data_IF_813406811004
#
_entry.id   IF_813406811004
#
_cell.length_a   1.000
_cell.length_b   1.000
_cell.length_c   1.000
_cell.angle_alpha   90.00
_cell.angle_beta   90.00
_cell.angle_gamma   90.00
#
_symmetry.space_group_name_H-M   'P 1'
#
loop_
_entity.id
_entity.type
_entity.pdbx_description
1 polymer ?
#
# COMPACT_ATOMS: atom_id res chain seq x y z
N UNK A 1 12.30 -23.44 -23.75
CA UNK A 1 11.05 -22.44 -23.73
C UNK A 1 10.76 -23.01 -21.97
N UNK A 2 10.03 -23.88 -21.81
CA UNK A 2 9.56 -24.30 -20.56
C UNK A 2 10.47 -25.13 -19.80
N UNK A 3 11.15 -25.68 -20.30
CA UNK A 3 12.48 -26.51 -19.20
C UNK A 3 13.87 -24.97 -18.99
N UNK A 4 13.88 -23.98 -19.28
CA UNK A 4 14.40 -23.22 -18.90
C UNK A 4 13.58 -22.16 -17.60
N UNK A 5 12.49 -22.71 -17.22
CA UNK A 5 11.86 -22.63 -16.05
C UNK A 5 10.91 -21.07 -16.72
N UNK A 6 10.76 -21.31 -17.85
CA UNK A 6 9.29 -20.48 -18.00
C UNK A 6 7.58 -20.70 -18.11
N UNK A 7 6.98 -20.29 -17.32
CA UNK A 7 5.90 -20.89 -17.02
C UNK A 7 5.06 -20.84 -18.22
N UNK A 8 3.63 -21.40 -18.43
CA UNK A 8 2.87 -21.84 -18.89
C UNK A 8 2.38 -20.56 -19.88
N UNK A 9 2.06 -19.41 -18.76
CA UNK A 9 1.23 -18.00 -19.31
C UNK A 9 2.37 -17.39 -20.05
N UNK A 10 3.83 -17.43 -19.15
CA UNK A 10 4.98 -16.36 -20.11
C UNK A 10 5.23 -17.23 -21.74
N UNK A 11 4.94 -17.99 -21.84
CA UNK A 11 4.85 -18.89 -23.15
C UNK A 11 4.13 -18.70 -24.06
N UNK A 12 2.98 -18.42 -23.14
CA UNK A 12 1.70 -18.48 -24.14
C UNK A 12 1.33 -17.16 -24.57
N UNK A 13 2.26 -15.92 -23.58
CA UNK A 13 2.64 -14.46 -24.12
C UNK A 13 3.37 -14.41 -25.27
N UNK A 14 4.46 -14.67 -25.18
CA UNK A 14 5.72 -14.64 -25.37
C UNK A 14 5.55 -14.95 -27.33
N UNK A 15 4.69 -16.45 -27.32
CA UNK A 15 4.04 -16.95 -28.73
C UNK A 15 2.90 -16.55 -29.31
N UNK A 16 2.23 -15.93 -28.59
CA UNK A 16 1.14 -15.36 -29.00
C UNK A 16 -0.17 -16.32 -29.17
N UNK A 17 0.05 -16.95 -28.15
CA UNK A 17 -1.01 -18.41 -27.96
C UNK A 17 -1.58 -18.52 -26.92
N UNK A 18 -2.69 -19.03 -26.89
CA UNK A 18 -3.36 -19.59 -25.95
C UNK A 18 -2.89 -20.58 -24.36
N UNK A 19 -3.74 -20.07 -23.73
CA UNK A 19 -2.62 -21.05 -22.37
C UNK A 19 -3.33 -22.21 -22.33
N UNK A 20 -4.27 -22.92 -22.67
CA UNK A 20 -4.58 -24.27 -23.33
C UNK A 20 -4.01 -25.04 -23.88
N UNK A 21 -3.80 -24.64 -25.46
CA UNK A 21 -3.13 -24.58 -26.45
C UNK A 21 -1.36 -25.40 -25.95
N UNK A 22 -1.06 -24.55 -25.10
CA UNK A 22 0.64 -24.71 -24.60
C UNK A 22 0.33 -25.79 -23.52
N UNK A 23 -0.39 -25.81 -22.52
CA UNK A 23 -0.68 -26.95 -21.49
C UNK A 23 -1.20 -28.39 -22.39
N UNK A 24 -1.28 -28.44 -23.50
CA UNK A 24 -2.06 -29.44 -24.00
C UNK A 24 -0.55 -29.84 -24.67
N UNK A 25 0.12 -29.42 -25.70
CA UNK A 25 1.36 -29.53 -26.08
C UNK A 25 2.50 -29.42 -24.77
N UNK A 26 2.39 -29.43 -23.54
CA UNK A 26 2.98 -29.52 -22.69
C UNK A 26 3.12 -31.33 -22.11
N UNK A 27 2.03 -31.90 -22.24
CA UNK A 27 1.15 -32.87 -21.82
C UNK A 27 1.32 -33.91 -22.52
N UNK A 28 1.11 -33.65 -24.10
CA UNK A 28 1.79 -34.60 -24.78
C UNK A 28 3.36 -34.60 -24.96
N UNK A 29 4.04 -33.55 -24.94
CA UNK A 29 5.56 -33.61 -24.94
C UNK A 29 5.81 -34.17 -23.36
N UNK A 30 5.39 -34.05 -22.62
CA UNK A 30 6.00 -34.60 -21.25
C UNK A 30 5.60 -36.16 -21.30
N UNK A 31 4.94 -36.94 -22.08
CA UNK A 31 4.85 -38.69 -23.18
C UNK A 31 5.64 -38.71 -23.55
N UNK A 32 6.18 -37.84 -24.32
CA UNK A 32 7.49 -38.39 -24.93
C UNK A 32 8.89 -37.93 -24.99
N UNK A 33 8.94 -37.28 -23.51
CA UNK A 33 10.36 -36.87 -22.73
C UNK A 33 10.07 -36.71 -21.70
N UNK A 34 9.94 -37.76 -20.46
CA UNK A 34 9.78 -37.97 -19.60
C UNK A 34 10.97 -36.90 -18.39
N UNK A 35 10.23 -36.37 -17.41
CA UNK A 35 11.45 -35.39 -16.82
C UNK A 35 11.42 -33.84 -17.42
N UNK A 36 11.00 -33.86 -18.43
CA UNK A 36 10.57 -32.18 -18.56
C UNK A 36 9.98 -31.39 -17.82
N UNK A 37 9.16 -31.87 -17.05
CA UNK A 37 8.60 -31.09 -15.74
C UNK A 37 9.55 -30.88 -14.74
N UNK A 38 10.41 -31.85 -14.37
CA UNK A 38 11.23 -31.80 -13.13
C UNK A 38 12.39 -30.68 -13.74
N UNK A 39 12.88 -30.70 -15.05
CA UNK A 39 13.71 -29.92 -15.09
C UNK A 39 13.74 -28.40 -15.26
N UNK A 40 12.15 -28.19 -15.47
CA UNK A 40 10.84 -26.83 -15.30
C UNK A 40 11.05 -26.68 -14.42
N UNK A 41 10.96 -27.29 -12.80
CA UNK A 41 10.91 -26.88 -12.01
C UNK A 41 12.45 -26.78 -11.04
N UNK A 42 13.36 -27.34 -11.24
CA UNK A 42 14.59 -26.97 -10.80
C UNK A 42 15.23 -25.62 -11.79
N UNK A 43 14.89 -25.73 -13.06
CA UNK A 43 14.98 -24.45 -13.22
C UNK A 43 14.04 -23.10 -13.10
N UNK A 44 13.17 -23.18 -12.11
CA UNK A 44 11.93 -22.24 -11.92
C UNK A 44 12.20 -21.90 -10.37
N UNK A 45 12.78 -22.87 -9.66
CA UNK A 45 13.27 -23.16 -8.22
C UNK A 45 14.59 -21.77 -7.95
N UNK A 46 15.21 -22.04 -9.04
CA UNK A 46 16.78 -20.94 -9.36
C UNK A 46 16.45 -19.35 -9.68
N UNK A 47 15.04 -19.31 -10.03
CA UNK A 47 14.31 -17.97 -10.48
C UNK A 47 13.62 -16.91 -8.51
N UNK A 48 14.61 -15.77 -8.84
CA UNK A 48 14.05 -15.14 -7.36
C UNK A 48 11.92 -15.36 -7.82
N UNK A 49 11.77 -15.46 -6.64
CA UNK A 49 10.55 -15.51 -6.16
C UNK A 49 9.57 -14.91 -6.39
N UNK A 50 9.87 -13.21 -6.16
CA UNK A 50 9.72 -11.74 -6.28
C UNK A 50 9.63 -11.49 -8.10
N UNK A 51 10.20 -12.07 -8.78
CA UNK A 51 10.22 -11.82 -10.01
C UNK A 51 8.88 -11.35 -10.29
N UNK A 52 9.21 -9.77 -11.21
CA UNK A 52 7.57 -9.62 -12.29
C UNK A 52 7.67 -9.64 -13.08
N UNK A 53 6.25 -10.66 -12.73
CA UNK A 53 5.39 -11.76 -13.62
C UNK A 53 4.47 -11.10 -14.62
N UNK A 54 4.01 -11.85 -15.94
CA UNK A 54 3.91 -11.10 -16.73
C UNK A 54 1.98 -10.26 -16.02
N UNK A 55 1.56 -10.87 -15.08
CA UNK A 55 0.57 -10.12 -14.47
C UNK A 55 0.30 -9.28 -13.50
N UNK A 56 1.93 -9.01 -13.27
CA UNK A 56 2.44 -8.29 -11.97
C UNK A 56 2.64 -7.00 -13.35
N UNK A 57 3.37 -7.69 -14.52
CA UNK A 57 3.54 -6.46 -15.52
C UNK A 57 2.17 -5.54 -15.88
N UNK A 58 1.06 -6.54 -16.26
CA UNK A 58 0.21 -5.94 -16.90
C UNK A 58 -0.67 -5.39 -15.92
N UNK A 59 -0.59 -5.12 -14.88
CA UNK A 59 -1.06 -3.96 -13.65
C UNK A 59 -0.48 -3.23 -13.33
N UNK A 60 1.19 -2.81 -13.89
CA UNK A 60 1.88 -1.83 -13.92
C UNK A 60 1.47 -1.21 -14.97
N UNK A 61 1.40 -1.62 -16.25
CA UNK A 61 0.66 -0.71 -17.34
C UNK A 61 -0.79 -0.43 -17.18
N UNK A 62 -1.42 -1.10 -16.64
CA UNK A 62 -2.85 -0.60 -16.13
C UNK A 62 -2.97 0.62 -15.38
N UNK A 63 -1.66 0.56 -14.58
CA UNK A 63 -1.64 1.71 -13.59
C UNK A 63 -0.81 3.30 -14.28
N UNK A 64 -0.04 2.80 -15.20
CA UNK A 64 0.61 3.62 -15.90
C UNK A 64 -0.22 4.58 -16.90
N UNK A 65 -0.94 3.91 -17.42
CA UNK A 65 -1.86 4.47 -18.45
C UNK A 65 -3.22 5.27 -17.49
N UNK A 66 -3.53 4.48 -16.28
CA UNK A 66 -4.14 5.46 -15.93
C UNK A 66 -3.36 6.60 -15.11
N UNK A 67 -2.33 7.03 -14.77
CA UNK A 67 -1.42 7.71 -14.58
C UNK A 67 -1.24 9.01 -15.77
N UNK A 68 -1.26 8.27 -16.70
CA UNK A 68 -1.02 9.25 -17.91
C UNK A 68 -2.15 9.72 -18.35
N UNK A 69 -3.43 9.20 -17.66
CA UNK A 69 -4.83 9.63 -18.03
C UNK A 69 -4.92 10.36 -16.82
N UNK A 70 -4.86 10.52 -16.15
CA UNK A 70 -5.44 11.75 -14.95
C UNK A 70 -4.56 12.14 -14.27
N UNK A 71 -3.02 11.65 -14.42
CA UNK A 71 -1.88 12.72 -13.85
C UNK A 71 -1.95 12.43 -11.97
N UNK A 72 -2.69 11.40 -11.55
CA UNK A 72 -3.13 10.98 -10.28
C UNK A 72 -3.02 9.77 -10.37
N UNK A 73 -2.32 8.84 -9.11
CA UNK A 73 -2.20 7.88 -8.85
C UNK A 73 -3.83 7.25 -8.48
N UNK A 74 -4.16 6.16 -8.80
CA UNK A 74 -5.30 5.41 -8.24
C UNK A 74 -5.59 4.97 -7.06
N UNK A 75 -7.07 5.58 -6.42
CA UNK A 75 -7.39 5.64 -4.91
C UNK A 75 -8.37 4.62 -4.66
N UNK A 76 -8.28 4.51 -3.64
CA UNK A 76 -9.66 3.36 -3.12
C UNK A 76 -11.15 4.25 -3.05
N UNK A 77 -11.26 5.25 -3.59
CA UNK A 77 -12.84 6.15 -4.28
C UNK A 77 -13.00 5.87 -5.10
N UNK A 78 -12.39 5.42 -5.92
CA UNK A 78 -13.12 5.63 -7.20
C UNK A 78 -13.83 4.05 -7.75
N UNK A 79 -14.39 4.05 -9.06
CA UNK A 79 -14.67 2.86 -9.18
C UNK A 79 -13.79 1.82 -8.95
N UNK A 80 -14.78 0.39 -9.35
CA UNK A 80 -14.27 -0.74 -8.67
C UNK A 80 -13.07 -1.42 -9.86
N UNK A 81 -12.42 -0.62 -11.14
CA UNK A 81 -11.41 -0.61 -11.38
C UNK A 81 -10.58 0.02 -10.76
N UNK A 82 -10.70 1.14 -10.62
CA UNK A 82 -9.33 1.96 -10.12
C UNK A 82 -9.06 1.80 -8.31
N UNK A 83 -10.40 1.20 -7.60
CA UNK A 83 -9.88 0.65 -6.19
C UNK A 83 -9.24 -0.28 -6.28
N UNK A 84 -9.19 -1.86 -7.51
CA UNK A 84 -8.46 -2.73 -7.45
C UNK A 84 -7.05 -2.41 -8.03
N UNK A 85 -6.49 -1.20 -9.24
CA UNK A 85 -5.45 -0.46 -8.82
C UNK A 85 -4.77 -0.07 -7.86
N UNK A 86 -5.36 0.57 -6.85
CA UNK A 86 -5.34 1.47 -5.58
C UNK A 86 -4.39 0.30 -4.86
N UNK A 87 -5.57 -0.80 -4.36
CA UNK A 87 -5.26 -2.37 -3.72
C UNK A 87 -3.97 -2.59 -4.48
N UNK A 88 -3.67 -2.85 -5.65
CA UNK A 88 -2.25 -3.57 -5.88
C UNK A 88 -0.93 -2.19 -5.63
N UNK A 89 -1.43 -1.10 -6.28
CA UNK A 89 -0.35 -0.22 -5.79
C UNK A 89 0.45 -0.21 -4.00
N UNK A 90 -0.60 -0.03 -3.12
CA UNK A 90 -0.18 0.10 -1.88
C UNK A 90 0.12 -1.33 -1.62
N UNK A 91 -0.14 -2.58 -1.79
CA UNK A 91 0.33 -3.91 -1.42
C UNK A 91 1.96 -3.78 -2.01
N UNK A 92 2.30 -3.25 -3.48
CA UNK A 92 3.68 -3.25 -3.64
C UNK A 92 4.17 -2.40 -2.58
N UNK A 93 3.78 -0.91 -2.25
CA UNK A 93 4.23 -0.02 -1.12
C UNK A 93 4.63 -1.36 -0.43
N UNK A 94 3.59 -1.55 0.38
CA UNK A 94 4.08 -2.48 1.36
C UNK A 94 5.28 -3.48 1.39
N UNK A 95 5.54 -3.81 0.09
CA UNK A 95 6.39 -4.81 0.18
C UNK A 95 7.39 -3.89 0.03
N UNK A 96 8.36 -3.00 -0.34
CA UNK A 96 9.18 -2.39 -0.87
C UNK A 96 9.52 -2.20 0.28
N UNK A 97 8.33 -1.52 1.73
CA UNK A 97 8.75 -0.94 3.45
C UNK A 97 8.94 -2.15 4.04
N UNK A 98 8.66 -3.60 3.53
CA UNK A 98 9.09 -4.83 4.41
C UNK A 98 10.68 -4.69 3.76
N UNK A 99 11.29 -4.46 2.77
CA UNK A 99 12.57 -4.76 1.61
C UNK A 99 12.48 -6.28 1.45
N UNK A 100 10.85 -6.65 1.08
CA UNK A 100 11.00 -7.71 0.66
C UNK A 100 10.91 -7.64 -1.15
N UNK A 101 11.03 -6.46 -1.49
CA UNK A 101 10.74 -6.44 -2.87
C UNK A 101 12.01 -6.40 -3.79
N UNK A 102 11.69 -7.63 -5.17
CA UNK A 102 12.88 -7.18 -6.33
C UNK A 102 13.43 -6.25 -6.48
N UNK A 103 14.76 -6.17 -6.74
CA UNK A 103 15.09 -4.64 -7.49
C UNK A 103 14.32 -4.82 -8.83
N UNK A 104 14.48 -5.35 -9.26
CA UNK A 104 13.56 -6.18 -11.04
C UNK A 104 12.00 -4.91 -11.28
N UNK A 105 11.57 -5.56 -9.68
CA UNK A 105 9.95 -4.48 -9.85
C UNK A 105 9.98 -2.92 -8.96
N UNK A 106 11.25 -2.99 -8.34
CA UNK A 106 11.73 -1.41 -7.92
C UNK A 106 11.61 -0.49 -9.16
N UNK A 107 12.82 -0.66 -9.91
CA UNK A 107 13.24 -0.08 -11.50
C UNK A 107 12.45 0.27 -12.31
N UNK A 108 11.07 -1.07 -12.52
CA UNK A 108 9.87 -1.23 -13.00
C UNK A 108 9.18 0.20 -12.53
N UNK A 109 8.74 -0.17 -10.88
CA UNK A 109 7.84 1.14 -10.58
C UNK A 109 8.06 2.09 -10.40
N UNK A 110 9.75 2.64 -10.81
CA UNK A 110 10.20 3.73 -10.10
C UNK A 110 9.44 4.53 -11.76
N UNK A 111 8.98 4.33 -12.54
CA UNK A 111 7.96 5.04 -13.84
C UNK A 111 7.17 5.55 -13.31
N UNK A 112 6.61 4.76 -11.99
CA UNK A 112 5.22 5.55 -11.67
C UNK A 112 5.64 6.96 -10.50
N UNK A 113 5.34 7.74 -10.88
CA UNK A 113 5.30 8.61 -9.99
C UNK A 113 5.20 8.62 -8.46
N UNK A 114 5.76 8.91 -7.34
CA UNK A 114 4.87 9.34 -5.86
C UNK A 114 4.38 7.59 -5.79
N UNK A 115 4.97 6.66 -6.57
CA UNK A 115 4.54 5.53 -6.09
C UNK A 115 4.32 4.43 -5.12
N UNK A 116 5.91 4.70 -4.20
CA UNK A 116 6.26 5.22 -3.01
C UNK A 116 5.99 5.90 -1.86
N UNK A 117 5.16 6.91 -2.10
CA UNK A 117 4.92 7.47 -1.05
C UNK A 117 3.13 7.50 -0.91
N UNK A 118 2.56 7.46 0.03
CA UNK A 118 1.55 7.49 0.64
C UNK A 118 1.07 8.43 1.04
N UNK A 119 0.33 9.43 -0.34
CA UNK A 119 -0.22 10.62 -0.32
C UNK A 119 -1.74 10.46 0.64
N UNK A 120 -2.55 9.67 0.66
CA UNK A 120 -3.36 9.79 1.55
C UNK A 120 -2.79 9.86 2.94
N UNK A 121 -2.37 8.66 3.50
CA UNK A 121 -1.55 8.56 4.77
C UNK A 121 -1.09 10.14 5.17
N UNK A 122 -0.21 11.04 3.92
CA UNK A 122 0.20 12.48 3.83
C UNK A 122 -0.85 13.30 4.21
N UNK A 123 -2.11 12.94 3.72
CA UNK A 123 -3.11 14.01 4.21
C UNK A 123 -3.63 14.02 4.97
N UNK A 124 -3.82 12.80 5.94
CA UNK A 124 -4.23 12.31 6.91
C UNK A 124 -3.24 12.61 8.11
N UNK A 125 -1.60 12.72 8.02
CA UNK A 125 -0.70 13.71 9.07
C UNK A 125 -0.95 14.76 8.55
N UNK A 126 -1.10 15.38 7.77
CA UNK A 126 -1.57 16.64 8.11
C UNK A 126 -2.77 17.23 8.29
N UNK A 127 -3.89 16.64 8.08
CA UNK A 127 -5.00 16.93 8.85
C UNK A 127 -4.91 16.60 10.27
N UNK A 128 -4.31 15.61 10.83
CA UNK A 128 -4.32 15.39 12.23
C UNK A 128 -2.89 16.62 12.63
N UNK A 129 -2.02 16.85 11.91
CA UNK A 129 -1.42 18.08 12.47
C UNK A 129 -2.21 19.23 12.38
N UNK A 130 -3.11 20.28 11.77
CA UNK A 130 -4.13 20.90 11.49
C UNK A 130 -4.87 20.96 12.76
N UNK A 131 -5.28 19.98 13.42
CA UNK A 131 -6.06 19.46 14.91
C UNK A 131 -5.60 19.49 15.54
N UNK A 132 -3.70 19.09 15.86
CA UNK A 132 -3.13 19.61 17.20
C UNK A 132 -3.01 20.78 17.08
N UNK A 133 -2.73 21.44 16.07
CA UNK A 133 -2.47 22.96 16.37
C UNK A 133 -4.04 23.78 16.77
N UNK A 134 -5.10 23.16 16.15
CA UNK A 134 -6.37 23.81 16.69
C UNK A 134 -6.44 23.83 17.94
N UNK A 135 -6.22 22.14 18.68
CA UNK A 135 -6.38 22.03 20.04
C UNK A 135 -5.44 22.82 20.89
N UNK A 136 -3.99 23.27 20.53
CA UNK A 136 -3.20 24.20 21.21
C UNK A 136 -3.37 25.59 20.78
N UNK A 137 -3.77 26.11 20.04
CA UNK A 137 -4.56 27.20 19.94
C UNK A 137 -5.49 27.70 21.26
N UNK A 138 -6.89 26.69 20.82
CA UNK A 138 -7.76 26.48 21.91
C UNK A 138 -7.34 26.67 23.04
N UNK A 139 -6.08 25.82 24.07
CA UNK A 139 -5.58 25.25 25.14
C UNK A 139 -4.93 26.87 25.54
N UNK A 140 -4.18 27.62 24.70
CA UNK A 140 -3.59 29.20 24.67
C UNK A 140 -5.16 30.02 25.21
N UNK A 141 -6.36 30.03 24.64
CA UNK A 141 -7.02 30.57 24.69
C UNK A 141 -8.11 30.78 25.97
N UNK A 142 -8.37 29.51 26.25
CA UNK A 142 -8.96 28.90 27.14
C UNK A 142 -8.45 28.21 28.91
N UNK A 143 -6.91 28.19 28.37
CA UNK A 143 -6.09 27.98 29.49
C UNK A 143 -6.58 26.28 30.15
N UNK A 144 -7.51 25.94 29.31
CA UNK A 144 -7.84 23.82 29.64
C UNK A 144 -7.94 23.24 28.34
N UNK A 145 -7.47 22.16 28.58
CA UNK A 145 -8.23 20.85 27.78
C UNK A 145 -9.74 21.46 27.13
N UNK A 146 -9.38 20.60 25.94
CA UNK A 146 -11.21 20.41 25.37
C UNK A 146 -11.63 19.36 25.73
N UNK A 147 -13.03 19.63 26.40
CA UNK A 147 -14.08 18.66 26.82
C UNK A 147 -15.03 17.94 25.65
N UNK A 148 -14.90 17.07 25.63
CA UNK A 148 -16.01 16.28 24.60
C UNK A 148 -17.24 16.55 25.76
N UNK A 149 -17.56 16.04 26.98
CA UNK A 149 -18.97 15.62 27.68
C UNK A 149 -19.56 17.03 28.39
N UNK A 150 -18.66 18.16 28.64
CA UNK A 150 -19.03 19.34 29.11
C UNK A 150 -18.54 20.11 28.28
N UNK A 151 -19.16 20.48 27.40
CA UNK A 151 -18.43 21.86 26.57
C UNK A 151 -19.63 23.06 26.31
N UNK A 152 -18.31 23.69 26.56
CA UNK A 152 -18.86 24.89 25.91
C UNK A 152 -19.49 25.77 24.58
N UNK A 153 -18.75 25.48 23.78
CA UNK A 153 -19.00 25.48 21.91
C UNK A 153 -18.44 23.74 21.75
N UNK A 154 -19.10 23.64 20.18
CA UNK A 154 -19.36 22.76 19.16
C UNK A 154 -18.05 22.37 18.68
N UNK A 155 -17.30 23.79 18.60
CA UNK A 155 -15.80 23.12 18.29
C UNK A 155 -14.72 22.71 19.55
N UNK A 156 -15.13 23.16 20.76
CA UNK A 156 -14.77 22.45 22.03
C UNK A 156 -15.00 20.98 21.84
N UNK A 157 -16.24 20.49 21.53
CA UNK A 157 -16.67 19.18 21.60
C UNK A 157 -15.92 18.38 20.61
N UNK A 158 -15.90 19.08 18.92
CA UNK A 158 -15.15 18.49 18.34
C UNK A 158 -13.58 17.63 18.63
N UNK A 159 -12.77 19.15 19.28
CA UNK A 159 -11.45 18.94 19.68
C UNK A 159 -11.12 17.78 20.51
N UNK A 160 -12.41 18.19 21.65
CA UNK A 160 -12.01 17.19 22.83
C UNK A 160 -13.09 15.28 22.22
N UNK A 161 -13.53 15.44 21.09
CA UNK A 161 -13.61 13.96 20.90
C UNK A 161 -12.07 13.28 19.92
N UNK A 162 -12.04 14.61 19.36
CA UNK A 162 -10.52 14.03 18.34
C UNK A 162 -9.24 13.46 19.97
N UNK A 163 -9.22 14.52 20.71
CA UNK A 163 -8.53 14.17 21.65
C UNK A 163 -8.66 12.78 22.51
N UNK A 164 -10.04 12.71 22.86
CA UNK A 164 -10.36 11.36 23.41
C UNK A 164 -9.94 9.95 22.40
N UNK A 165 -10.06 10.21 21.26
CA UNK A 165 -9.61 9.11 20.10
C UNK A 165 -7.89 9.18 20.27
N UNK A 166 -7.22 10.23 20.31
CA UNK A 166 -5.93 9.90 20.50
C UNK A 166 -5.73 9.13 21.95
N UNK A 167 -6.62 9.14 23.10
CA UNK A 167 -6.09 8.72 24.19
C UNK A 167 -6.47 7.08 23.92
N UNK A 168 -7.29 6.60 23.53
CA UNK A 168 -7.72 5.87 22.93
C UNK A 168 -7.06 4.97 22.25
N UNK A 169 -6.12 5.53 21.01
CA UNK A 169 -5.35 4.85 20.44
C UNK A 169 -3.64 4.56 21.39
N UNK A 170 -3.51 5.78 22.23
CA UNK A 170 -2.72 5.36 23.14
C UNK A 170 -2.80 3.94 23.85
N UNK A 171 -3.65 3.95 24.45
CA UNK A 171 -4.46 2.87 25.63
C UNK A 171 -4.14 1.70 24.89
N UNK A 172 -4.32 1.41 23.64
CA UNK A 172 -4.74 0.57 22.67
C UNK A 172 -3.35 0.23 21.85
N UNK A 173 -1.98 1.34 21.99
CA UNK A 173 -0.92 0.77 21.36
C UNK A 173 -1.00 0.74 19.97
N UNK A 174 -1.84 1.62 19.31
CA UNK A 174 -1.70 2.06 18.04
C UNK A 174 -1.41 3.15 17.35
N UNK A 175 -1.47 4.10 18.68
CA UNK A 175 -0.62 5.57 17.79
C UNK A 175 0.43 5.67 17.49
N UNK A 176 1.09 6.26 16.71
CA UNK A 176 1.99 6.28 16.14
C UNK A 176 3.26 7.18 16.88
N UNK A 177 4.81 6.88 16.81
CA UNK A 177 5.28 7.38 18.09
C UNK A 177 5.75 8.80 17.93
N UNK A 178 5.38 9.27 16.35
CA UNK A 178 5.24 10.57 16.08
C UNK A 178 4.44 11.73 16.66
N UNK A 179 2.93 10.60 16.22
CA UNK A 179 1.62 11.64 16.98
C UNK A 179 2.14 11.81 18.08
N UNK A 180 2.33 10.68 19.21
CA UNK A 180 2.59 10.57 20.45
C UNK A 180 3.64 11.13 21.07
N UNK A 181 4.40 11.74 19.98
CA UNK A 181 5.73 13.24 20.88
C UNK A 181 5.15 14.03 20.11
N UNK A 182 4.55 14.34 19.09
CA UNK A 182 3.85 15.72 18.89
C UNK A 182 2.97 16.28 20.12
N UNK A 183 1.95 15.45 20.46
CA UNK A 183 1.19 15.33 21.40
C UNK A 183 1.99 15.61 22.97
N UNK A 184 3.01 15.35 22.84
CA UNK A 184 3.86 14.98 24.37
C UNK A 184 4.24 16.61 24.72
N UNK A 185 4.85 16.84 23.41
CA UNK A 185 6.01 18.50 22.91
C UNK A 185 4.46 19.57 23.51
N UNK A 186 3.42 19.30 22.57
CA UNK A 186 2.75 20.22 22.38
C UNK A 186 1.62 20.85 23.40
N UNK A 187 1.56 19.65 24.42
CA UNK A 187 0.07 19.63 25.67
C UNK A 187 0.73 18.99 26.63
N UNK A 188 1.90 19.07 27.34
CA UNK A 188 2.37 18.42 28.75
C UNK A 188 0.96 17.84 29.59
N UNK A 189 -0.25 18.82 29.42
CA UNK A 189 -1.07 18.64 30.41
C UNK A 189 -2.43 17.07 29.75
N UNK A 190 -1.80 16.95 28.64
CA UNK A 190 -2.68 15.95 28.09
C UNK A 190 -2.12 14.39 28.57
N UNK A 191 -1.43 14.28 29.34
CA UNK A 191 -0.74 13.17 29.91
C UNK A 191 -1.52 12.69 31.08
N UNK A 192 -2.67 13.85 31.50
CA UNK A 192 -2.75 13.67 32.91
C UNK A 192 -4.18 12.95 32.44
N UNK A 193 -4.72 11.75 32.80
CA UNK A 193 -6.32 11.67 33.13
C UNK A 193 -6.91 13.22 34.23
N UNK A 194 -7.40 13.72 33.58
CA UNK A 194 -8.23 14.53 34.86
C UNK A 194 -9.28 13.93 35.14
#
# INVERSE_FOLDING_TARGET
MYAAGLTVREIADRCHQIVATVHLHLQVREKYSPGLRATHEAALARRDPDRPTTSWRRRLDEALAFHTAHQRLPNSQGQAQEKSLAQWVANQRISYQQGNMAAAKIILLDQLPNWNVNLHQQRLDETWQAKLVAVVDYVTVAGSLPRYRNYASEQERRLGVWLHNQHQKRTTGTLVEWRKNALDDALPAWRRRG
#
